data_IF_141232872897
#
_entry.id   IF_141232872897
#
_cell.length_a   1.000
_cell.length_b   1.000
_cell.length_c   1.000
_cell.angle_alpha   90.00
_cell.angle_beta   90.00
_cell.angle_gamma   90.00
#
_symmetry.space_group_name_H-M   'P 1'
#
loop_
_entity.id
_entity.type
_entity.pdbx_description
1 polymer ?
#
# COMPACT_ATOMS: atom_id res chain seq x y z
N UNK A 1 49.23 -34.55 13.82
CA UNK A 1 47.59 -34.08 13.34
C UNK A 1 46.71 -33.07 14.51
N UNK A 2 46.70 -32.08 14.91
CA UNK A 2 45.72 -31.73 15.85
C UNK A 2 43.89 -31.76 15.21
N UNK A 3 43.20 -32.47 16.06
CA UNK A 3 41.66 -32.53 15.84
C UNK A 3 41.75 -31.86 16.15
N UNK A 4 40.83 -30.92 14.95
CA UNK A 4 40.03 -29.60 15.65
C UNK A 4 38.78 -30.00 16.10
N UNK A 5 38.26 -29.77 17.34
CA UNK A 5 36.89 -29.78 17.85
C UNK A 5 35.93 -29.01 17.35
N UNK A 6 35.14 -29.53 16.28
CA UNK A 6 33.60 -28.60 15.93
C UNK A 6 32.80 -28.13 17.75
N UNK A 7 33.19 -26.96 17.65
CA UNK A 7 32.15 -26.42 18.91
C UNK A 7 30.80 -26.49 18.09
N UNK A 8 29.65 -27.12 18.55
CA UNK A 8 28.59 -27.45 18.06
C UNK A 8 27.57 -25.50 17.78
N UNK A 9 26.84 -25.81 17.08
CA UNK A 9 26.01 -23.95 17.13
C UNK A 9 25.39 -23.80 18.61
N UNK A 10 25.48 -22.48 19.00
CA UNK A 10 24.72 -22.05 20.04
C UNK A 10 23.74 -22.44 19.63
N UNK A 11 22.92 -22.70 20.92
CA UNK A 11 21.58 -23.12 20.78
C UNK A 11 20.73 -21.89 20.77
N UNK A 12 19.42 -22.01 19.70
CA UNK A 12 18.91 -21.00 19.60
C UNK A 12 18.48 -20.10 20.74
N UNK A 13 17.82 -18.28 20.53
CA UNK A 13 17.63 -17.85 21.88
C UNK A 13 16.32 -18.08 22.34
N UNK A 14 15.56 -18.03 23.36
CA UNK A 14 14.26 -18.65 23.77
C UNK A 14 13.11 -17.50 22.73
N UNK A 15 14.02 -15.86 22.42
CA UNK A 15 12.92 -15.27 21.46
C UNK A 15 12.78 -15.82 19.72
N UNK A 16 14.25 -16.70 18.99
CA UNK A 16 14.37 -17.12 18.03
C UNK A 16 13.24 -18.65 18.37
N UNK A 17 13.25 -18.84 19.46
CA UNK A 17 12.05 -20.00 19.85
C UNK A 17 10.99 -19.83 19.48
N UNK A 18 10.34 -18.12 20.20
CA UNK A 18 8.78 -18.11 19.67
C UNK A 18 8.43 -17.89 18.29
N UNK A 19 9.49 -16.80 17.72
CA UNK A 19 9.36 -16.92 16.27
C UNK A 19 9.06 -17.83 15.21
N UNK A 20 10.06 -18.63 15.52
CA UNK A 20 10.09 -20.57 14.87
C UNK A 20 8.44 -20.89 15.23
N UNK A 21 8.26 -21.24 16.33
CA UNK A 21 6.98 -21.44 16.66
C UNK A 21 5.81 -20.67 16.08
N UNK A 22 5.63 -19.59 16.09
CA UNK A 22 4.62 -18.95 15.12
C UNK A 22 4.64 -19.05 13.83
N UNK A 23 6.31 -18.89 13.22
CA UNK A 23 6.27 -18.92 11.68
C UNK A 23 5.31 -20.65 11.08
N UNK A 24 5.81 -21.76 11.81
CA UNK A 24 5.19 -22.96 12.10
C UNK A 24 3.43 -22.99 11.97
N UNK A 25 3.09 -21.75 12.95
CA UNK A 25 1.87 -21.76 12.95
C UNK A 25 1.34 -21.28 11.43
N UNK A 26 1.68 -20.26 11.41
CA UNK A 26 1.26 -19.75 10.22
C UNK A 26 1.53 -20.76 8.90
N UNK A 27 2.69 -21.50 8.87
CA UNK A 27 2.93 -22.59 7.34
C UNK A 27 1.53 -23.50 7.55
N UNK A 28 1.26 -23.92 8.85
CA UNK A 28 0.46 -24.87 9.09
C UNK A 28 -0.93 -24.33 8.58
N UNK A 29 -1.19 -23.23 7.98
CA UNK A 29 -2.49 -22.53 7.35
C UNK A 29 -3.49 -22.60 8.81
N UNK A 30 -2.93 -22.41 10.02
CA UNK A 30 -3.74 -21.59 11.26
C UNK A 30 -4.69 -20.75 10.65
N UNK A 31 -6.08 -20.86 11.20
CA UNK A 31 -7.02 -20.11 10.50
C UNK A 31 -6.46 -18.32 10.97
N UNK A 32 -6.69 -17.28 10.32
CA UNK A 32 -6.31 -15.86 10.28
C UNK A 32 -6.16 -15.45 11.96
N UNK A 33 -7.94 -15.53 12.49
CA UNK A 33 -8.02 -14.88 13.84
C UNK A 33 -7.37 -15.57 15.12
N UNK A 34 -7.05 -16.83 14.57
CA UNK A 34 -5.73 -17.52 16.02
C UNK A 34 -4.89 -17.36 15.78
N UNK A 35 -4.18 -17.10 14.58
CA UNK A 35 -2.23 -16.33 13.88
C UNK A 35 -2.49 -15.22 14.94
N UNK A 36 -3.51 -13.81 14.54
CA UNK A 36 -3.63 -12.68 14.89
C UNK A 36 -3.27 -12.72 16.62
N UNK A 37 -4.44 -13.50 17.16
CA UNK A 37 -4.35 -13.74 18.58
C UNK A 37 -3.02 -14.38 19.27
N UNK A 38 -2.50 -14.86 18.39
CA UNK A 38 -1.15 -15.78 18.91
C UNK A 38 -0.38 -14.63 19.00
N UNK A 39 -0.21 -13.84 17.71
CA UNK A 39 0.94 -12.92 17.45
C UNK A 39 0.51 -11.86 18.67
N UNK A 40 -0.45 -11.23 18.76
CA UNK A 40 -0.68 -10.49 20.29
C UNK A 40 -0.08 -10.98 21.25
N UNK A 41 -0.64 -12.00 21.78
CA UNK A 41 -0.42 -13.29 23.19
C UNK A 41 1.69 -12.48 23.35
N UNK A 42 2.07 -13.63 21.87
CA UNK A 42 3.69 -13.51 21.63
C UNK A 42 4.52 -12.09 21.88
N UNK A 43 3.64 -11.52 21.08
CA UNK A 43 4.51 -9.44 21.33
C UNK A 43 4.23 -8.90 22.37
N UNK A 44 3.00 -9.49 23.30
CA UNK A 44 3.43 -9.04 24.88
C UNK A 44 4.18 -8.44 25.65
N UNK A 45 5.05 -9.37 25.37
CA UNK A 45 6.73 -9.77 26.01
C UNK A 45 7.79 -9.37 24.96
N UNK A 46 7.71 -9.19 23.75
CA UNK A 46 9.01 -8.98 22.31
C UNK A 46 9.14 -7.51 22.98
N UNK A 47 11.17 -7.55 22.44
CA UNK A 47 11.49 -6.62 22.32
C UNK A 47 10.94 -6.01 20.49
N UNK A 48 11.43 -4.69 20.18
CA UNK A 48 10.86 -4.18 19.00
C UNK A 48 11.09 -4.74 17.77
N UNK A 49 12.87 -5.02 17.94
CA UNK A 49 12.67 -6.08 16.60
C UNK A 49 12.23 -7.42 16.48
N UNK A 50 12.00 -7.99 17.57
CA UNK A 50 11.31 -9.45 17.79
C UNK A 50 9.88 -9.09 17.12
N UNK A 51 8.78 -7.95 17.87
CA UNK A 51 7.71 -7.90 17.53
C UNK A 51 7.41 -7.15 15.55
N UNK A 52 8.99 -6.90 14.97
CA UNK A 52 8.70 -6.42 13.69
C UNK A 52 8.84 -8.21 13.33
N UNK A 53 9.45 -8.95 13.60
CA UNK A 53 9.73 -10.44 12.98
C UNK A 53 8.18 -11.28 12.90
N UNK A 54 7.47 -11.08 14.41
CA UNK A 54 5.66 -11.07 14.26
C UNK A 54 4.94 -10.38 13.18
N UNK A 55 5.18 -9.26 12.77
CA UNK A 55 4.68 -8.73 12.26
C UNK A 55 4.90 -9.34 10.45
N UNK A 56 6.32 -9.50 10.45
CA UNK A 56 6.86 -9.74 8.99
C UNK A 56 5.75 -11.34 8.81
N UNK A 57 6.13 -11.80 9.63
CA UNK A 57 5.84 -13.84 9.26
C UNK A 57 3.72 -13.31 9.44
N UNK A 58 3.11 -12.69 9.86
CA UNK A 58 1.92 -11.99 9.67
C UNK A 58 1.36 -11.82 8.02
N UNK A 59 2.24 -11.07 7.55
CA UNK A 59 2.13 -10.44 6.39
C UNK A 59 2.28 -11.55 5.34
N UNK A 60 3.42 -12.22 5.44
CA UNK A 60 3.30 -13.27 4.57
C UNK A 60 2.27 -14.53 4.63
N UNK A 61 1.61 -14.22 5.84
CA UNK A 61 0.53 -15.46 5.65
C UNK A 61 -0.75 -14.33 5.36
N UNK A 62 -0.69 -12.86 5.15
CA UNK A 62 -1.63 -12.95 4.41
C UNK A 62 -1.70 -12.74 2.75
N UNK A 63 -0.34 -12.71 2.03
CA UNK A 63 0.08 -12.68 1.29
C UNK A 63 -0.29 -13.92 0.79
N UNK A 64 0.20 -14.64 1.59
CA UNK A 64 -0.43 -16.33 0.65
C UNK A 64 -1.71 -16.64 0.79
N UNK A 65 -2.69 -16.21 1.99
CA UNK A 65 -3.98 -16.47 1.74
C UNK A 65 -5.04 -15.64 1.74
N UNK A 66 -4.81 -14.17 1.19
CA UNK A 66 -5.55 -13.64 0.94
C UNK A 66 -6.66 -13.53 -0.37
N UNK A 67 -6.10 -14.89 -1.29
CA UNK A 67 -7.45 -15.19 -2.53
C UNK A 67 -8.40 -15.90 -1.44
N UNK A 68 -7.53 -17.04 -1.05
CA UNK A 68 -8.71 -17.94 -0.32
C UNK A 68 -9.72 -17.65 1.08
N UNK A 69 -9.23 -16.34 1.38
CA UNK A 69 -9.86 -15.26 1.71
C UNK A 69 -11.05 -14.38 0.88
N UNK A 70 -10.66 -14.26 0.09
CA UNK A 70 -11.37 -13.58 -0.83
C UNK A 70 -12.61 -14.86 -1.34
N UNK A 71 -12.36 -15.95 -2.23
CA UNK A 71 -12.88 -16.96 -2.54
C UNK A 71 -14.18 -17.60 -1.29
N UNK A 72 -14.00 -17.57 -0.06
CA UNK A 72 -14.68 -17.79 1.14
C UNK A 72 -15.70 -16.63 1.11
N UNK A 73 -15.45 -15.15 0.39
CA UNK A 73 -16.78 -14.32 0.37
C UNK A 73 -17.20 -14.21 -1.10
N UNK A 74 -16.88 -15.16 -2.11
CA UNK A 74 -17.37 -14.98 -3.37
C UNK A 74 -18.45 -16.15 -3.44
N UNK A 75 -19.24 -16.59 -2.86
CA UNK A 75 -20.70 -17.36 -3.13
C UNK A 75 -21.31 -16.26 -3.50
N UNK A 76 -22.51 -16.75 -3.90
CA UNK A 76 -23.77 -15.65 -4.10
C UNK A 76 -24.20 -15.27 -3.10
N UNK A 77 -24.81 -15.87 -2.62
CA UNK A 77 -25.82 -15.75 -1.09
C UNK A 77 -24.96 -14.54 -0.16
N UNK A 78 -23.81 -14.73 -0.06
CA UNK A 78 -23.13 -13.75 0.47
C UNK A 78 -22.55 -12.54 0.12
N UNK A 79 -22.56 -12.23 -1.17
CA UNK A 79 -22.43 -11.21 -2.16
C UNK A 79 -23.19 -10.73 -2.15
N UNK A 80 -24.78 -10.93 -2.36
CA UNK A 80 -25.78 -10.69 -2.33
C UNK A 80 -26.59 -9.92 -0.68
N UNK A 81 -25.98 -10.75 0.47
CA UNK A 81 -26.27 -9.77 1.52
C UNK A 81 -25.44 -8.76 1.74
N UNK A 82 -23.46 -8.52 1.60
CA UNK A 82 -23.03 -7.69 1.31
C UNK A 82 -23.40 -6.28 1.36
N UNK A 83 -23.95 -6.61 -0.45
CA UNK A 83 -23.69 -5.27 -1.20
C UNK A 83 -25.07 -4.80 -0.94
N UNK A 84 -25.41 -5.17 0.21
CA UNK A 84 -27.12 -4.34 0.49
C UNK A 84 -26.59 -3.33 1.79
N UNK A 85 -25.36 -3.75 2.42
CA UNK A 85 -25.13 -3.17 3.37
C UNK A 85 -24.63 -1.23 3.01
N UNK A 86 -24.45 -0.82 4.06
CA UNK A 86 -23.95 0.69 3.56
C UNK A 86 -22.31 0.56 3.66
N UNK A 87 -22.13 1.36 2.42
CA UNK A 87 -20.41 1.70 2.12
C UNK A 87 -19.66 2.61 2.29
N UNK A 88 -18.62 2.76 3.09
CA UNK A 88 -17.74 2.16 3.37
C UNK A 88 -18.46 1.22 4.81
N UNK A 89 -17.81 -0.27 5.00
CA UNK A 89 -17.77 -1.27 5.53
C UNK A 89 -17.76 -0.99 7.16
N UNK A 90 -18.64 -1.01 8.02
CA UNK A 90 -18.28 -0.59 9.80
C UNK A 90 -18.70 -2.03 10.47
N UNK A 91 -18.14 -2.08 11.76
CA UNK A 91 -18.59 -3.83 12.34
C UNK A 91 -19.71 -3.45 12.97
N UNK A 92 -20.37 -2.48 13.36
CA UNK A 92 -22.18 -2.25 13.86
C UNK A 92 -22.87 -2.72 12.94
N UNK A 93 -22.38 -2.60 11.58
CA UNK A 93 -23.70 -3.18 10.68
C UNK A 93 -23.17 -4.61 10.49
N UNK A 94 -22.85 -5.64 10.97
CA UNK A 94 -22.78 -7.37 11.38
C UNK A 94 -24.43 -7.38 11.46
N UNK A 95 -24.84 -6.31 12.27
CA UNK A 95 -25.97 -7.12 12.80
C UNK A 95 -27.37 -6.99 11.70
N UNK A 96 -26.94 -6.52 10.62
CA UNK A 96 -27.69 -6.37 9.68
C UNK A 96 -27.76 -7.17 8.78
N UNK A 97 -26.53 -8.38 9.00
CA UNK A 97 -26.75 -9.34 7.87
C UNK A 97 -27.43 -10.34 8.49
N UNK A 98 -28.39 -10.96 7.99
CA UNK A 98 -29.61 -11.86 8.56
C UNK A 98 -28.71 -13.33 8.89
N UNK A 99 -28.63 -13.78 7.34
CA UNK A 99 -28.05 -14.67 7.66
C UNK A 99 -26.72 -15.41 8.64
N UNK A 100 -26.87 -16.20 9.76
CA UNK A 100 -25.71 -16.57 10.52
C UNK A 100 -24.12 -16.77 10.06
N UNK A 101 -24.41 -17.88 9.01
CA UNK A 101 -23.67 -18.34 8.51
C UNK A 101 -22.43 -17.17 7.95
N UNK A 102 -23.24 -16.61 7.16
CA UNK A 102 -22.48 -15.13 6.09
C UNK A 102 -21.98 -14.36 7.62
N UNK A 103 -22.54 -13.77 8.53
CA UNK A 103 -22.45 -13.18 9.98
C UNK A 103 -21.21 -13.55 9.91
N UNK A 104 -21.11 -15.00 10.48
CA UNK A 104 -19.63 -15.61 10.98
C UNK A 104 -18.74 -15.92 9.96
N UNK A 105 -19.14 -15.76 9.05
CA UNK A 105 -17.83 -15.87 8.02
C UNK A 105 -17.21 -14.66 8.38
N UNK A 106 -18.00 -13.09 8.24
CA UNK A 106 -17.66 -11.72 8.12
C UNK A 106 -16.75 -11.52 9.90
N UNK A 107 -17.42 -12.05 10.55
CA UNK A 107 -16.61 -12.03 11.91
C UNK A 107 -15.36 -12.38 11.93
N UNK A 108 -15.02 -13.39 11.59
CA UNK A 108 -13.91 -14.70 11.01
C UNK A 108 -12.82 -13.54 10.50
N UNK A 109 -13.39 -13.45 9.53
CA UNK A 109 -12.71 -12.35 8.34
C UNK A 109 -12.19 -11.35 8.89
N UNK A 110 -12.97 -10.46 10.03
CA UNK A 110 -12.18 -9.58 10.55
C UNK A 110 -11.94 -9.39 11.44
N UNK A 111 -11.61 -10.44 12.30
CA UNK A 111 -11.26 -10.89 13.64
C UNK A 111 -9.59 -11.66 12.88
N UNK A 112 -9.94 -11.92 12.26
CA UNK A 112 -8.39 -12.50 11.02
C UNK A 112 -7.54 -11.03 10.63
N UNK A 113 -7.93 -9.88 11.08
CA UNK A 113 -7.21 -8.93 10.59
C UNK A 113 -7.39 -8.62 9.45
N UNK A 114 -8.58 -8.83 8.47
CA UNK A 114 -8.69 -8.08 7.13
C UNK A 114 -9.92 -7.42 7.62
N UNK A 115 -9.97 -6.73 6.35
CA UNK A 115 -11.51 -5.62 6.34
C UNK A 115 -12.29 -5.73 5.36
N UNK A 116 -13.62 -5.38 5.25
CA UNK A 116 -14.42 -5.70 3.26
C UNK A 116 -13.79 -4.37 2.73
N UNK A 117 -14.12 -4.43 1.60
CA UNK A 117 -13.96 -3.40 0.59
C UNK A 117 -15.12 -3.93 -0.61
N UNK A 118 -15.29 -3.25 -1.68
CA UNK A 118 -16.36 -3.08 -3.02
C UNK A 118 -15.73 -2.32 -3.98
N UNK A 119 -15.63 -3.32 -4.67
CA UNK A 119 -15.58 -2.51 -6.26
C UNK A 119 -16.38 -3.12 -7.46
N UNK A 120 -16.70 -2.66 -8.51
CA UNK A 120 -17.73 -3.28 -9.41
C UNK A 120 -18.01 -4.41 -9.51
N UNK A 121 -19.01 -3.92 -7.85
CA UNK A 121 -20.17 -4.81 -7.45
C UNK A 121 -19.84 -5.71 -6.80
N UNK A 122 -18.96 -5.94 -6.35
CA UNK A 122 -18.19 -7.21 -5.74
C UNK A 122 -17.30 -6.90 -4.32
N UNK A 123 -17.92 -7.75 -3.53
CA UNK A 123 -17.02 -7.51 -2.20
C UNK A 123 -16.13 -8.28 -1.40
N UNK A 124 -14.98 -7.65 -1.76
CA UNK A 124 -13.40 -8.74 -1.46
C UNK A 124 -13.10 -8.18 0.01
N UNK A 125 -12.27 -9.10 0.63
CA UNK A 125 -10.87 -8.49 1.81
C UNK A 125 -9.98 -8.15 1.60
N UNK A 126 -9.47 -7.16 2.34
CA UNK A 126 -8.11 -6.67 2.21
C UNK A 126 -7.72 -6.78 3.52
N UNK A 127 -6.00 -6.19 3.61
CA UNK A 127 -5.78 -6.71 4.59
C UNK A 127 -5.94 -5.57 5.74
N UNK A 128 -6.43 -5.52 6.61
CA UNK A 128 -6.30 -4.04 7.75
C UNK A 128 -4.86 -3.86 8.76
N UNK A 129 -4.21 -3.30 7.58
CA UNK A 129 -3.35 -2.29 8.10
C UNK A 129 -3.47 -1.79 9.50
N UNK A 130 -4.03 -1.17 9.79
CA UNK A 130 -4.92 -0.31 10.91
C UNK A 130 -4.63 -1.22 12.34
N UNK A 131 -5.34 -2.86 12.21
CA UNK A 131 -5.47 -3.53 13.39
C UNK A 131 -3.97 -4.18 13.37
N UNK A 132 -3.00 -4.10 12.33
CA UNK A 132 -1.63 -4.09 12.99
C UNK A 132 -0.74 -3.34 13.74
N UNK A 133 -1.22 -2.19 13.30
CA UNK A 133 -0.44 -0.72 14.02
C UNK A 133 -1.13 -0.54 15.55
N UNK A 134 -2.21 -1.34 15.78
CA UNK A 134 -2.88 -1.39 16.86
C UNK A 134 -1.45 -1.40 17.94
N UNK A 135 -0.79 -2.40 17.89
CA UNK A 135 0.20 -3.08 18.43
C UNK A 135 1.34 -1.72 17.92
N UNK A 136 1.56 -0.30 17.74
CA UNK A 136 2.81 0.01 16.87
C UNK A 136 3.55 0.60 18.18
N UNK A 137 3.31 0.26 19.28
CA UNK A 137 3.74 0.81 20.23
C UNK A 137 5.05 0.05 21.09
N UNK A 138 4.79 -1.13 20.43
CA UNK A 138 6.03 -2.65 20.52
C UNK A 138 6.84 -2.70 19.19
N UNK A 139 6.46 -2.57 18.43
CA UNK A 139 7.40 -2.46 16.89
C UNK A 139 8.94 -1.48 17.39
N UNK A 140 9.40 -1.30 16.64
CA UNK A 140 10.30 -0.43 15.65
C UNK A 140 10.04 0.67 15.19
N UNK A 141 10.41 1.95 14.84
CA UNK A 141 10.03 3.19 14.50
C UNK A 141 9.82 3.27 13.09
N UNK A 142 11.25 2.07 12.18
CA UNK A 142 10.51 2.03 10.80
C UNK A 142 9.40 1.26 11.12
N UNK A 143 9.25 0.27 11.27
CA UNK A 143 7.70 -0.82 11.04
C UNK A 143 6.73 -0.04 11.32
N UNK A 144 6.85 0.61 12.05
CA UNK A 144 5.52 1.53 12.82
C UNK A 144 5.31 2.59 11.94
N UNK A 145 6.49 3.40 10.80
CA UNK A 145 6.25 4.45 10.16
C UNK A 145 5.48 3.17 8.66
N UNK A 146 5.81 1.96 8.38
CA UNK A 146 5.73 1.64 7.42
C UNK A 146 4.14 0.94 7.64
N UNK A 147 3.80 0.21 8.68
CA UNK A 147 1.98 0.03 8.98
C UNK A 147 1.52 1.26 8.54
N UNK A 148 1.74 2.30 9.40
CA UNK A 148 1.18 3.46 8.98
C UNK A 148 1.00 4.01 7.55
N UNK A 149 2.09 3.61 6.20
CA UNK A 149 1.96 4.14 5.16
C UNK A 149 1.10 2.89 4.56
N UNK A 150 1.06 1.92 4.79
CA UNK A 150 0.33 0.63 4.14
C UNK A 150 -1.53 0.51 4.95
N UNK A 151 -1.76 1.29 6.15
CA UNK A 151 -2.80 1.88 6.18
C UNK A 151 -3.60 2.69 5.65
N UNK A 152 -3.10 3.79 5.51
CA UNK A 152 -3.24 4.79 4.15
C UNK A 152 -3.98 4.08 2.98
N UNK A 153 -3.58 2.93 2.67
CA UNK A 153 -4.16 2.59 1.25
C UNK A 153 -5.03 1.48 1.59
N UNK A 154 -5.19 0.50 2.84
CA UNK A 154 -6.03 -0.24 3.21
C UNK A 154 -7.52 0.66 3.91
N UNK A 155 -7.21 1.38 4.35
CA UNK A 155 -8.03 2.30 5.03
C UNK A 155 -9.50 3.30 4.12
N UNK A 156 -8.58 3.59 2.86
CA UNK A 156 -8.84 4.06 1.75
C UNK A 156 -8.03 4.34 0.04
N UNK A 157 -8.31 3.24 -0.38
CA UNK A 157 -7.84 2.89 -1.65
C UNK A 157 -7.54 4.20 -2.36
N UNK A 158 -6.46 4.20 -3.35
CA UNK A 158 -6.07 5.47 -4.19
C UNK A 158 -6.83 5.50 -5.11
N UNK A 159 -6.90 4.19 -5.63
CA UNK A 159 -7.36 4.10 -6.91
C UNK A 159 -8.54 3.36 -7.11
N UNK A 160 -9.39 2.85 -8.03
CA UNK A 160 -10.38 2.08 -8.60
C UNK A 160 -10.66 2.05 -9.78
N UNK A 161 -10.63 1.09 -10.94
CA UNK A 161 -11.60 1.04 -12.37
C UNK A 161 -10.52 2.39 -12.81
N UNK A 162 -8.99 2.11 -12.47
CA UNK A 162 -8.31 2.82 -13.18
C UNK A 162 -8.57 4.49 -13.28
N UNK A 163 -9.39 4.55 -12.17
CA UNK A 163 -9.81 5.87 -11.85
C UNK A 163 -9.12 6.04 -10.10
N UNK A 164 -8.36 8.00 -10.07
CA UNK A 164 -8.24 7.91 -8.89
C UNK A 164 -9.12 8.25 -8.38
N UNK A 165 -9.56 7.46 -6.83
CA UNK A 165 -10.37 8.00 -6.12
C UNK A 165 -10.82 8.55 -4.66
N UNK A 166 -9.35 9.32 -4.83
CA UNK A 166 -8.65 10.60 -3.37
C UNK A 166 -8.75 11.04 -4.16
N UNK A 167 -8.60 12.19 -3.53
CA UNK A 167 -8.04 14.00 -3.90
C UNK A 167 -6.77 13.90 -4.10
N UNK A 168 -6.08 14.91 -5.42
CA UNK A 168 -4.97 15.16 -5.64
C UNK A 168 -3.96 15.45 -4.37
N UNK A 169 -4.81 16.19 -3.29
CA UNK A 169 -3.73 16.85 -1.86
C UNK A 169 -3.53 15.40 -1.37
N UNK A 170 -4.34 14.73 -1.10
CA UNK A 170 -4.39 12.79 -0.46
C UNK A 170 -3.35 12.43 -1.45
N UNK A 171 -3.31 12.26 -2.43
CA UNK A 171 -2.40 11.42 -3.11
C UNK A 171 -1.12 12.22 -3.03
N UNK A 172 -0.85 13.25 -2.97
CA UNK A 172 0.49 14.64 -3.11
C UNK A 172 1.06 13.79 -1.27
N UNK A 173 0.21 13.85 -0.44
CA UNK A 173 0.19 13.42 1.00
C UNK A 173 1.02 12.23 1.12
N UNK A 174 0.37 10.94 0.37
CA UNK A 174 0.92 9.97 0.33
C UNK A 174 1.96 9.71 -0.44
N UNK A 175 2.32 9.84 -1.52
CA UNK A 175 3.52 10.35 -2.15
C UNK A 175 4.64 10.35 -1.40
N UNK A 176 4.38 11.89 -0.60
CA UNK A 176 5.14 12.19 0.03
C UNK A 176 6.09 11.28 1.72
N UNK A 177 4.89 10.87 2.06
CA UNK A 177 5.23 9.86 2.87
C UNK A 177 5.57 8.52 2.46
N UNK A 178 5.27 7.99 1.68
CA UNK A 178 6.38 6.79 1.07
C UNK A 178 7.46 7.27 0.37
N UNK A 179 7.69 8.25 -0.05
CA UNK A 179 9.15 8.70 -0.10
C UNK A 179 10.25 9.40 0.99
N UNK A 180 9.61 9.80 1.90
CA UNK A 180 9.78 10.04 3.43
C UNK A 180 10.18 8.66 4.26
N UNK A 181 9.62 7.65 4.19
CA UNK A 181 9.68 6.43 4.46
C UNK A 181 11.43 5.83 3.85
N UNK A 182 11.23 5.76 2.43
CA UNK A 182 12.24 5.29 2.01
C UNK A 182 13.76 5.80 1.90
N UNK A 183 13.75 7.26 2.27
CA UNK A 183 14.37 8.12 2.69
C UNK A 183 15.31 8.15 4.55
N UNK A 184 13.76 7.68 4.92
CA UNK A 184 14.66 7.44 6.38
C UNK A 184 14.94 6.40 6.84
N UNK A 185 14.67 5.37 6.24
CA UNK A 185 14.70 3.70 6.60
C UNK A 185 15.45 3.16 5.49
N UNK A 186 16.77 3.41 4.56
CA UNK A 186 16.74 3.00 3.72
C UNK A 186 17.12 1.62 3.87
N UNK A 187 17.93 0.74 4.83
CA UNK A 187 18.09 -0.39 5.18
C UNK A 187 16.78 -1.38 5.76
N UNK A 188 15.95 -0.80 5.87
CA UNK A 188 14.71 -1.78 6.04
C UNK A 188 14.57 -2.42 5.68
N UNK A 189 13.84 -3.82 5.66
CA UNK A 189 13.68 -4.74 4.40
C UNK A 189 12.09 -4.49 4.15
N UNK A 190 10.89 -3.63 4.94
CA UNK A 190 9.88 -3.20 4.17
C UNK A 190 10.55 -1.95 3.19
N UNK A 191 11.87 -1.51 3.19
CA UNK A 191 12.08 -0.94 1.93
C UNK A 191 11.21 -0.79 0.37
N UNK A 192 11.63 -1.74 0.03
CA UNK A 192 11.25 -2.06 -1.30
C UNK A 192 9.92 -2.15 -1.52
N UNK A 193 8.73 -2.19 -0.73
CA UNK A 193 7.30 -2.34 -0.61
C UNK A 193 6.78 -0.86 -0.16
N UNK A 194 7.65 -0.24 -0.11
CA UNK A 194 7.44 1.04 0.53
C UNK A 194 7.70 2.08 -0.69
N UNK A 195 9.12 1.71 -1.65
CA UNK A 195 9.56 2.17 -2.32
C UNK A 195 8.22 1.81 -3.53
N UNK A 196 8.07 0.49 -3.79
CA UNK A 196 7.04 0.21 -4.92
C UNK A 196 5.78 1.61 -5.06
N UNK A 197 5.21 1.76 -3.18
CA UNK A 197 4.73 2.58 -3.07
C UNK A 197 4.43 3.74 -3.51
N UNK A 198 5.82 4.38 -3.32
CA UNK A 198 5.84 5.67 -3.46
C UNK A 198 6.04 5.86 -4.89
N UNK A 199 6.66 5.10 -6.10
CA UNK A 199 6.59 4.93 -7.35
C UNK A 199 5.26 4.85 -7.95
N UNK A 200 4.28 3.76 -7.65
CA UNK A 200 2.76 4.10 -7.98
C UNK A 200 2.19 5.04 -8.05
N UNK A 201 2.88 5.68 -6.77
CA UNK A 201 1.32 7.04 -6.28
C UNK A 201 2.30 8.24 -7.04
N UNK A 202 3.82 8.18 -7.34
CA UNK A 202 4.26 8.89 -7.74
C UNK A 202 3.71 9.24 -9.63
N UNK A 203 3.78 8.03 -10.09
CA UNK A 203 3.13 7.95 -11.18
C UNK A 203 1.44 8.26 -11.63
N UNK A 204 1.21 8.00 -10.52
CA UNK A 204 -0.61 8.26 -10.73
C UNK A 204 -0.56 9.81 -10.55
N UNK A 205 -0.03 10.63 -9.40
CA UNK A 205 0.12 12.20 -9.08
C UNK A 205 0.72 13.14 -10.81
N UNK A 206 1.91 12.49 -11.08
CA UNK A 206 2.45 13.26 -12.15
C UNK A 206 2.08 12.48 -13.45
N UNK A 207 1.39 11.46 -13.92
CA UNK A 207 0.45 11.30 -15.25
C UNK A 207 -0.48 11.01 -15.58
N UNK A 208 -0.99 10.88 -13.97
CA UNK A 208 -3.15 10.59 -14.29
C UNK A 208 -2.92 8.87 -14.36
N UNK A 209 -4.51 8.61 -14.38
CA UNK A 209 -4.58 7.23 -14.64
C UNK A 209 -5.96 7.47 -16.35
N UNK A 210 -5.86 6.27 -16.37
CA UNK A 210 -7.01 6.41 -17.66
C UNK A 210 -8.37 6.95 -17.67
N UNK A 211 -8.98 6.55 -16.24
CA UNK A 211 -10.02 7.56 -15.99
C UNK A 211 -10.00 8.75 -15.08
N UNK A 212 -8.78 8.86 -15.18
CA UNK A 212 -8.46 10.11 -14.61
C UNK A 212 -7.15 10.83 -15.13
N UNK A 213 -7.35 11.46 -16.10
CA UNK A 213 -6.14 12.15 -16.95
C UNK A 213 -5.97 13.40 -16.12
N UNK A 214 -4.49 13.74 -16.16
CA UNK A 214 -4.11 14.96 -15.78
C UNK A 214 -4.61 16.51 -16.56
N UNK A 215 -5.36 15.73 -17.59
CA UNK A 215 -5.32 16.71 -19.01
C UNK A 215 -7.20 17.05 -19.36
N UNK A 216 -7.42 18.26 -19.80
CA UNK A 216 -8.69 18.14 -20.33
C UNK A 216 -8.87 17.69 -22.07
N UNK A 217 -10.31 17.67 -22.48
CA UNK A 217 -10.56 17.81 -23.55
C UNK A 217 -9.43 18.86 -24.80
N UNK A 218 -8.91 19.86 -24.01
CA UNK A 218 -8.16 20.55 -24.71
C UNK A 218 -6.78 19.93 -24.69
N UNK A 219 -6.44 18.69 -24.52
CA UNK A 219 -5.16 18.21 -24.26
C UNK A 219 -4.05 18.82 -23.19
N UNK A 220 -4.58 19.96 -22.87
CA UNK A 220 -3.81 20.68 -21.85
C UNK A 220 -3.86 20.49 -20.57
N UNK A 221 -3.00 20.37 -19.68
CA UNK A 221 -3.43 20.11 -18.16
C UNK A 221 -4.22 20.71 -17.56
N UNK A 222 -5.02 20.53 -16.64
CA UNK A 222 -6.44 20.86 -15.71
C UNK A 222 -5.21 22.08 -15.17
N UNK A 223 -6.02 23.22 -15.36
CA UNK A 223 -5.77 24.23 -14.59
C UNK A 223 -5.57 24.35 -12.89
N UNK A 224 -6.51 23.49 -12.19
CA UNK A 224 -6.65 23.22 -10.66
C UNK A 224 -5.19 22.71 -10.45
N UNK A 225 -5.31 21.67 -10.88
CA UNK A 225 -3.98 20.24 -11.20
C UNK A 225 -2.83 21.33 -11.53
N UNK A 226 -2.57 22.06 -12.17
CA UNK A 226 -1.13 22.85 -12.58
C UNK A 226 -1.11 23.75 -10.96
N UNK A 227 -1.93 24.63 -10.77
CA UNK A 227 -1.53 25.35 -9.71
C UNK A 227 -1.76 24.61 -7.92
N UNK A 228 -1.86 23.20 -8.38
CA UNK A 228 -1.52 22.32 -7.57
C UNK A 228 0.20 21.58 -7.83
N UNK A 229 0.14 21.86 -8.50
CA UNK A 229 1.63 21.53 -8.72
C UNK A 229 2.72 22.28 -8.53
N UNK A 230 2.56 23.87 -8.88
CA UNK A 230 3.30 24.83 -8.64
C UNK A 230 3.36 25.27 -7.04
N UNK A 231 2.55 25.10 -6.45
CA UNK A 231 2.30 24.73 -4.37
C UNK A 231 3.05 23.78 -4.21
N UNK A 232 3.18 22.65 -4.59
CA UNK A 232 3.74 21.17 -4.50
C UNK A 232 5.22 21.55 -4.34
N UNK A 233 5.66 21.76 -6.19
CA UNK A 233 7.21 22.11 -6.37
C UNK A 233 7.80 23.21 -5.63
N UNK A 234 7.32 24.18 -4.55
CA UNK A 234 7.56 24.66 -4.08
C UNK A 234 7.90 24.55 -2.16
N UNK A 235 6.95 23.85 -1.77
CA UNK A 235 6.28 23.91 -0.61
C UNK A 235 7.31 22.17 -0.04
N UNK A 236 7.77 21.65 -1.63
CA UNK A 236 8.56 20.47 -0.90
C UNK A 236 9.98 19.96 -2.26
N UNK A 237 10.43 21.43 -1.75
CA UNK A 237 11.48 21.71 -3.68
C UNK A 237 12.72 20.58 -3.21
N UNK A 238 12.70 20.14 -2.15
CA UNK A 238 13.46 19.66 -1.23
C UNK A 238 13.28 18.21 -1.27
N UNK A 239 12.34 17.74 -1.92
CA UNK A 239 12.05 16.40 -2.14
C UNK A 239 12.62 15.75 -3.81
N UNK A 240 12.17 14.70 -3.83
CA UNK A 240 11.91 13.93 -4.98
C UNK A 240 10.58 13.99 -6.13
N UNK A 241 9.59 13.81 -5.37
CA UNK A 241 7.98 14.19 -5.62
C UNK A 241 8.24 15.87 -6.30
N UNK A 242 8.78 16.94 -5.13
CA UNK A 242 8.79 18.27 -5.34
C UNK A 242 9.42 18.52 -6.48
N UNK A 243 10.74 17.85 -6.73
CA UNK A 243 11.97 18.22 -8.16
C UNK A 243 11.28 17.44 -9.39
N UNK A 244 10.71 16.56 -8.99
CA UNK A 244 9.93 15.84 -10.15
C UNK A 244 8.76 16.41 -10.92
N UNK A 245 8.04 17.32 -10.04
CA UNK A 245 6.75 18.06 -10.06
C UNK A 245 7.48 19.42 -10.97
N UNK A 246 8.42 19.89 -10.60
CA UNK A 246 8.90 21.05 -10.83
C UNK A 246 9.45 21.22 -12.54
N UNK A 247 10.11 19.65 -12.47
CA UNK A 247 10.83 19.75 -13.84
C UNK A 247 9.23 19.13 -14.97
N UNK A 248 8.34 18.65 -14.51
CA UNK A 248 7.09 18.39 -15.12
C UNK A 248 6.52 20.02 -15.77
N UNK A 249 6.53 20.65 -14.36
CA UNK A 249 6.23 22.31 -14.65
C UNK A 249 6.79 23.12 -15.85
N UNK A 250 7.92 22.85 -16.15
CA UNK A 250 9.15 23.32 -16.98
C UNK A 250 8.68 23.05 -18.39
N UNK A 251 8.36 21.80 -18.34
CA UNK A 251 8.13 20.86 -19.45
C UNK A 251 6.78 21.52 -20.00
N UNK A 252 5.81 21.86 -19.49
CA UNK A 252 4.32 22.20 -19.29
C UNK A 252 4.34 24.24 -19.96
N UNK A 253 5.66 24.58 -19.10
CA UNK A 253 5.82 25.83 -19.44
C UNK A 253 6.19 25.95 -21.41
N UNK A 254 7.08 24.91 -21.69
CA UNK A 254 7.41 24.81 -22.56
C UNK A 254 6.57 24.60 -23.92
N UNK A 255 5.68 23.70 -23.25
CA UNK A 255 4.94 23.13 -24.45
C UNK A 255 3.43 23.85 -24.15
N UNK A 256 3.33 25.02 -23.72
CA UNK A 256 2.17 25.71 -23.57
C UNK A 256 1.05 25.17 -22.90
N UNK A 257 1.59 24.25 -21.42
CA UNK A 257 0.30 23.65 -21.22
C UNK A 257 0.36 21.81 -21.53
N UNK A 258 0.43 22.02 -23.03
CA UNK A 258 -0.01 20.58 -23.80
C UNK A 258 1.01 19.07 -22.97
N UNK A 259 0.34 18.47 -22.94
CA UNK A 259 0.29 16.92 -22.43
C UNK A 259 0.30 16.20 -23.62
N UNK A 260 -0.90 16.39 -24.37
CA UNK A 260 -1.07 15.73 -25.57
C UNK A 260 -1.20 16.29 -26.85
N UNK A 261 -1.81 15.55 -27.95
CA UNK A 261 -2.23 16.82 -28.98
C UNK A 261 -2.72 15.58 -30.28
N UNK A 262 -3.29 15.84 -31.10
CA UNK A 262 -3.78 14.78 -32.18
C UNK A 262 -2.61 14.95 -33.49
N UNK A 263 -1.87 14.11 -33.62
CA UNK A 263 -1.11 13.69 -34.91
C UNK A 263 -1.99 13.83 -36.17
N UNK A 264 -0.94 13.48 -37.80
CA UNK A 264 -1.38 14.13 -38.66
C UNK A 264 -2.89 13.34 -39.24
N UNK A 265 -2.46 11.82 -38.39
CA UNK A 265 -3.99 11.18 -38.80
C UNK A 265 -5.46 10.97 -37.72
N UNK A 266 -5.38 12.21 -36.57
CA UNK A 266 -5.97 12.43 -35.98
C UNK A 266 -5.93 11.82 -34.39
N UNK A 267 -5.46 11.00 -34.34
CA UNK A 267 -4.64 9.93 -32.96
C UNK A 267 -4.30 11.22 -31.98
N UNK A 268 -4.82 10.80 -31.04
CA UNK A 268 -4.63 11.20 -29.59
C UNK A 268 -3.23 10.96 -29.62
N UNK A 269 -1.45 11.90 -29.15
CA UNK A 269 -0.57 10.85 -28.84
C UNK A 269 0.12 12.31 -27.82
N UNK A 270 0.70 11.77 -26.76
CA UNK A 270 1.64 12.72 -25.85
C UNK A 270 3.00 13.91 -26.98
N UNK A 271 2.83 15.01 -26.35
CA UNK A 271 3.82 15.33 -27.00
C UNK A 271 5.07 15.25 -26.64
N UNK A 272 5.93 15.06 -27.18
CA UNK A 272 7.62 14.35 -26.79
C UNK A 272 8.02 14.41 -25.55
N UNK A 273 8.36 15.56 -25.06
CA UNK A 273 8.68 16.15 -23.91
C UNK A 273 8.20 15.45 -22.93
N UNK A 274 6.68 15.33 -22.75
CA UNK A 274 5.98 14.95 -22.09
C UNK A 274 6.30 13.27 -22.19
N UNK A 275 5.98 12.93 -23.27
CA UNK A 275 6.07 11.25 -23.11
C UNK A 275 7.73 10.89 -22.78
N UNK A 276 8.77 11.97 -23.14
CA UNK A 276 9.98 10.84 -22.39
C UNK A 276 10.12 11.47 -20.77
N UNK A 277 9.60 12.46 -20.50
CA UNK A 277 9.17 12.55 -18.88
C UNK A 277 8.41 11.16 -18.26
N UNK A 278 7.41 11.43 -18.80
CA UNK A 278 6.64 10.15 -18.42
C UNK A 278 7.48 8.64 -18.44
N UNK A 279 7.87 8.51 -19.78
CA UNK A 279 8.97 7.40 -19.88
C UNK A 279 10.17 6.88 -19.05
N UNK A 280 10.54 7.61 -18.79
CA UNK A 280 11.57 8.33 -17.66
C UNK A 280 11.06 8.43 -16.16
N UNK A 281 10.67 8.66 -15.85
CA UNK A 281 9.69 8.94 -14.35
C UNK A 281 9.94 7.95 -13.38
N UNK A 282 9.79 7.00 -13.30
CA UNK A 282 9.70 5.57 -12.58
C UNK A 282 11.78 5.84 -12.68
N UNK A 283 12.67 5.91 -13.23
CA UNK A 283 13.95 5.76 -13.63
C UNK A 283 14.49 6.81 -12.57
N UNK A 284 14.05 7.99 -12.90
CA UNK A 284 14.10 9.08 -12.61
C UNK A 284 14.79 9.29 -10.81
N UNK A 285 13.54 8.71 -10.24
CA UNK A 285 12.82 8.32 -9.18
C UNK A 285 13.19 7.80 -8.48
N UNK A 286 13.73 6.54 -9.29
CA UNK A 286 14.51 5.04 -7.98
C UNK A 286 15.74 5.71 -8.28
N UNK A 287 16.33 6.33 -9.53
CA UNK A 287 17.82 6.59 -8.78
C UNK A 287 17.84 7.70 -8.09
N UNK A 288 16.50 8.64 -7.80
CA UNK A 288 17.44 9.70 -6.55
C UNK A 288 17.16 9.01 -5.29
N UNK A 289 16.86 7.96 -5.01
CA UNK A 289 16.55 7.01 -4.06
C UNK A 289 17.46 6.87 -3.37
N UNK A 290 18.42 6.83 -1.86
CA UNK A 290 19.46 6.16 -1.31
C UNK A 290 19.97 4.95 -1.70
N UNK A 291 20.59 4.29 -1.98
CA UNK A 291 21.17 2.71 -1.95
C UNK A 291 20.45 2.37 -3.58
N UNK A 292 19.93 3.06 -4.27
CA UNK A 292 19.81 2.07 -5.88
C UNK A 292 21.05 2.08 -6.63
#
# INVERSE_FOLDING_TARGET
MPTETLTPPPSPSSDQTLIEQFRAKALADAPAHELLQSMRDMMAGAGPAQADEFIRVMESYYEKNLNEAAERLQAENVQQQLLKLSWPFTEDQLTGIEDKSVRMLVEQTLAGGYKLDTAEGMVFPVVDYGKLLINGEQVSTAMKAYLSLMAMESDARSASDAALVITWDELTKRTLAAESYVMTFPDSPERQKAEDRFIQYLQYYLTGMDNTPIFGTGYKVLPDLKTHYEQTAVAHSGTITGQLTRELLDILNTTGDAVAAKNKNGDEVYVAEYAAFRDSLESKARAALPGS
#
